data_IF_209524356163
#
_entry.id   IF_209524356163
#
_cell.length_a   1.000
_cell.length_b   1.000
_cell.length_c   1.000
_cell.angle_alpha   90.00
_cell.angle_beta   90.00
_cell.angle_gamma   90.00
#
_symmetry.space_group_name_H-M   'P 1'
#
loop_
_entity.id
_entity.type
_entity.pdbx_description
1 polymer ?
#
# COMPACT_ATOMS: atom_id res chain seq x y z
N UNK A 1 19.11 -40.82 24.67
CA UNK A 1 19.19 -40.20 25.34
C UNK A 1 18.20 -39.13 25.00
N UNK A 2 17.21 -38.72 26.18
CA UNK A 2 16.13 -37.87 25.95
C UNK A 2 16.88 -36.20 25.27
N UNK A 3 16.66 -35.87 24.13
CA UNK A 3 16.74 -34.50 23.52
C UNK A 3 15.92 -33.69 24.32
N UNK A 4 17.23 -32.80 25.13
CA UNK A 4 16.83 -31.76 26.28
C UNK A 4 15.92 -30.46 24.86
N UNK A 5 15.16 -30.67 24.88
CA UNK A 5 14.21 -29.42 24.03
C UNK A 5 13.94 -27.76 24.77
N UNK A 6 14.39 -26.90 24.08
CA UNK A 6 14.43 -25.09 24.78
C UNK A 6 12.81 -24.53 23.75
N UNK A 7 12.01 -24.32 24.75
CA UNK A 7 11.21 -23.61 24.45
C UNK A 7 10.93 -21.74 24.46
N UNK A 8 11.10 -21.08 23.40
CA UNK A 8 11.09 -19.65 23.63
C UNK A 8 9.65 -19.37 23.59
N UNK A 9 8.95 -18.45 24.32
CA UNK A 9 8.30 -17.02 24.20
C UNK A 9 8.45 -16.51 24.28
N UNK A 10 7.20 -15.47 23.63
CA UNK A 10 7.60 -13.73 23.23
C UNK A 10 5.65 -13.21 23.15
N UNK A 11 5.27 -12.84 24.28
CA UNK A 11 4.07 -11.76 24.13
C UNK A 11 3.87 -10.78 23.24
N UNK A 12 3.75 -10.33 22.60
CA UNK A 12 3.59 -8.88 21.75
C UNK A 12 2.89 -7.29 22.69
N UNK A 13 3.26 -6.93 22.11
CA UNK A 13 2.45 -5.37 22.49
C UNK A 13 1.83 -5.28 21.59
N UNK A 14 0.55 -5.59 21.00
CA UNK A 14 -0.21 -5.96 20.41
C UNK A 14 -1.74 -6.15 20.73
N UNK A 15 -2.66 -5.78 20.59
CA UNK A 15 -4.33 -6.47 20.89
C UNK A 15 -4.83 -7.38 19.89
N UNK A 16 -5.02 -8.31 19.72
CA UNK A 16 -5.72 -9.07 18.61
C UNK A 16 -6.92 -10.02 19.07
N UNK A 17 -8.07 -9.51 18.62
CA UNK A 17 -9.10 -10.56 18.96
C UNK A 17 -9.90 -11.99 18.48
N UNK A 18 -9.79 -12.92 19.59
CA UNK A 18 -10.09 -14.20 19.05
C UNK A 18 -11.11 -14.13 17.68
N UNK A 19 -11.77 -13.70 17.27
CA UNK A 19 -12.48 -14.05 15.71
C UNK A 19 -11.60 -13.62 15.19
N UNK A 20 -10.24 -13.14 14.72
CA UNK A 20 -9.25 -13.26 13.91
C UNK A 20 -8.71 -14.40 13.24
N UNK A 21 -9.11 -16.03 14.15
CA UNK A 21 -8.12 -17.22 14.15
C UNK A 21 -8.44 -17.15 12.57
N UNK A 22 -9.30 -17.11 11.71
CA UNK A 22 -9.51 -17.97 10.60
C UNK A 22 -8.86 -17.00 9.54
N UNK A 23 -8.46 -15.78 9.56
CA UNK A 23 -7.74 -14.98 8.78
C UNK A 23 -6.38 -15.26 9.01
N UNK A 24 -5.84 -15.28 10.59
CA UNK A 24 -4.70 -15.63 10.94
C UNK A 24 -4.15 -17.07 10.45
N UNK A 25 -5.20 -18.10 10.35
CA UNK A 25 -4.93 -19.74 9.82
C UNK A 25 -4.46 -19.24 8.51
N UNK A 26 -5.35 -18.82 7.85
CA UNK A 26 -4.73 -18.35 6.26
C UNK A 26 -3.57 -17.55 5.89
N UNK A 27 -3.24 -16.54 6.42
CA UNK A 27 -2.01 -15.94 6.58
C UNK A 27 -0.83 -16.79 7.06
N UNK A 28 -0.80 -17.61 7.89
CA UNK A 28 0.14 -18.55 8.27
C UNK A 28 0.46 -19.81 6.92
N UNK A 29 -1.08 -20.25 6.60
CA UNK A 29 -1.21 -21.11 5.58
C UNK A 29 -0.40 -21.03 4.28
N UNK A 30 -0.98 -20.16 3.52
CA UNK A 30 -1.06 -19.17 2.41
C UNK A 30 -0.05 -18.26 2.17
N UNK A 31 0.12 -17.74 3.06
CA UNK A 31 1.55 -16.54 3.14
C UNK A 31 2.81 -17.01 3.39
N UNK A 32 2.61 -17.99 4.99
CA UNK A 32 4.19 -18.13 5.53
C UNK A 32 4.43 -19.06 5.08
N UNK A 33 3.61 -20.31 5.70
CA UNK A 33 3.98 -21.53 5.07
C UNK A 33 3.98 -22.37 3.76
N UNK A 34 3.25 -21.56 2.95
CA UNK A 34 3.28 -21.59 1.33
C UNK A 34 4.76 -21.52 0.67
N UNK A 35 5.88 -20.67 1.12
CA UNK A 35 7.24 -20.30 0.92
C UNK A 35 7.74 -21.42 1.56
N UNK A 36 7.45 -22.45 2.71
CA UNK A 36 8.37 -23.29 3.15
C UNK A 36 7.59 -24.99 3.35
N UNK A 37 6.59 -24.87 2.49
CA UNK A 37 5.94 -26.11 1.89
C UNK A 37 7.08 -27.81 1.84
N UNK A 38 8.12 -27.55 2.10
CA UNK A 38 9.40 -28.70 1.85
C UNK A 38 9.20 -28.78 3.60
N UNK A 39 9.15 -27.60 4.05
CA UNK A 39 9.34 -28.27 5.53
C UNK A 39 9.17 -28.28 6.62
N UNK A 40 7.16 -28.35 5.96
CA UNK A 40 5.67 -28.84 7.12
C UNK A 40 5.58 -30.07 7.06
N UNK A 41 5.99 -30.27 8.75
CA UNK A 41 5.33 -31.80 9.37
C UNK A 41 4.05 -32.00 9.51
N UNK A 42 3.38 -31.02 10.36
CA UNK A 42 2.20 -30.87 10.48
C UNK A 42 1.53 -29.01 10.77
N UNK A 43 0.45 -29.09 10.38
CA UNK A 43 -0.26 -28.10 11.00
C UNK A 43 -1.31 -28.16 11.98
N UNK A 44 -2.15 -27.68 12.98
CA UNK A 44 -3.19 -27.84 13.72
C UNK A 44 -3.61 -26.47 14.33
N UNK A 45 -4.85 -26.64 14.18
CA UNK A 45 -5.77 -25.40 14.30
C UNK A 45 -6.41 -25.77 15.87
N UNK A 46 -6.12 -24.85 17.20
CA UNK A 46 -7.00 -24.92 17.93
C UNK A 46 -7.88 -24.12 18.40
N UNK A 47 -9.36 -24.39 18.02
CA UNK A 47 -10.13 -23.61 18.48
C UNK A 47 -11.21 -23.89 19.99
N UNK A 48 -9.77 -22.61 20.86
CA UNK A 48 -10.24 -22.14 22.10
C UNK A 48 -11.14 -20.80 22.37
N UNK A 49 -12.34 -20.51 23.00
CA UNK A 49 -12.93 -19.59 22.85
C UNK A 49 -12.45 -18.03 23.24
N UNK A 50 -11.43 -18.64 24.22
CA UNK A 50 -10.49 -17.20 24.81
C UNK A 50 -9.54 -16.88 24.13
N UNK A 51 -8.86 -18.16 23.76
CA UNK A 51 -7.52 -18.40 23.56
C UNK A 51 -7.03 -19.59 22.26
N UNK A 52 -7.71 -18.59 20.49
CA UNK A 52 -7.45 -19.63 19.93
C UNK A 52 -5.66 -19.85 18.77
N UNK A 53 -5.27 -20.94 18.93
CA UNK A 53 -4.08 -20.89 18.79
C UNK A 53 -3.78 -21.81 17.37
N UNK A 54 -2.49 -21.44 16.55
CA UNK A 54 -2.88 -21.93 15.47
C UNK A 54 -0.82 -22.75 15.69
N UNK A 55 -0.98 -23.97 15.68
CA UNK A 55 0.13 -24.83 16.05
C UNK A 55 0.70 -25.59 14.94
N UNK A 56 2.04 -25.41 14.26
CA UNK A 56 2.30 -25.71 13.39
C UNK A 56 4.15 -26.39 13.33
N UNK A 57 4.87 -27.13 12.68
CA UNK A 57 6.06 -27.97 12.85
C UNK A 57 6.49 -27.61 11.86
N UNK A 58 7.93 -27.21 11.71
CA UNK A 58 8.78 -27.10 10.68
C UNK A 58 9.85 -28.13 11.28
N UNK A 59 10.33 -29.11 10.15
CA UNK A 59 11.47 -29.99 9.79
C UNK A 59 11.88 -29.57 8.62
N UNK A 60 13.47 -29.85 9.36
CA UNK A 60 14.53 -29.85 7.94
C UNK A 60 14.68 -31.46 7.33
N UNK A 61 14.47 -31.71 6.03
CA UNK A 61 14.45 -33.00 5.90
C UNK A 61 16.31 -33.48 5.37
N UNK A 62 16.90 -32.45 5.52
CA UNK A 62 18.27 -32.63 5.49
C UNK A 62 19.15 -32.81 6.90
N UNK A 63 18.85 -32.26 7.81
CA UNK A 63 19.46 -32.16 8.65
C UNK A 63 18.64 -33.05 10.27
N UNK A 64 16.98 -33.16 9.66
CA UNK A 64 16.57 -34.10 11.20
C UNK A 64 16.26 -33.04 11.95
N UNK A 65 16.34 -31.94 11.66
CA UNK A 65 16.59 -30.44 12.83
C UNK A 65 14.94 -30.21 13.10
N UNK A 66 14.31 -29.89 14.37
CA UNK A 66 12.39 -29.39 13.96
C UNK A 66 12.63 -28.22 14.97
N UNK A 67 11.69 -27.44 14.57
CA UNK A 67 10.60 -26.26 15.90
C UNK A 67 9.12 -26.39 15.22
N UNK A 68 8.88 -26.47 16.85
CA UNK A 68 6.97 -26.16 16.55
C UNK A 68 7.29 -25.20 17.04
N UNK A 69 6.16 -24.54 15.82
CA UNK A 69 5.31 -23.30 16.50
C UNK A 69 4.33 -22.62 16.80
N UNK A 70 3.60 -22.16 17.55
CA UNK A 70 2.22 -21.70 18.32
C UNK A 70 2.11 -20.10 17.98
N UNK A 71 1.27 -19.94 18.30
CA UNK A 71 0.86 -18.33 17.62
C UNK A 71 -0.80 -18.58 18.60
N UNK A 72 -0.68 -18.47 19.92
CA UNK A 72 -1.93 -18.03 20.42
C UNK A 72 -2.57 -16.44 20.40
N UNK A 73 -3.77 -16.09 20.39
CA UNK A 73 -4.09 -14.94 19.89
C UNK A 73 -5.63 -14.74 20.96
N UNK A 74 -6.27 -13.77 21.35
CA UNK A 74 -7.10 -13.70 22.22
C UNK A 74 -7.33 -12.22 23.05
N UNK A 75 -6.11 -11.77 23.07
CA UNK A 75 -5.61 -10.37 23.51
C UNK A 75 -4.62 -9.96 23.24
N UNK A 76 -3.18 -10.18 24.14
CA UNK A 76 -1.69 -9.71 23.64
C UNK A 76 -1.63 -11.25 22.66
N UNK A 77 -1.01 -11.70 21.71
CA UNK A 77 -0.68 -12.67 20.86
C UNK A 77 0.87 -13.54 21.65
N UNK A 78 0.89 -14.61 21.94
CA UNK A 78 2.21 -15.13 22.59
C UNK A 78 2.76 -15.92 21.40
N UNK A 79 3.24 -15.64 20.80
CA UNK A 79 4.36 -16.71 19.92
C UNK A 79 5.31 -17.46 20.99
N UNK A 80 5.24 -18.66 20.73
CA UNK A 80 6.41 -20.25 21.27
C UNK A 80 6.70 -20.49 20.22
N UNK A 81 8.28 -21.08 20.38
CA UNK A 81 8.42 -21.94 19.67
C UNK A 81 9.56 -23.34 20.65
N UNK A 82 9.04 -24.13 19.91
CA UNK A 82 9.82 -25.64 20.69
C UNK A 82 10.86 -25.64 19.87
N UNK A 83 12.00 -26.07 20.65
CA UNK A 83 12.82 -26.85 19.08
C UNK A 83 14.19 -27.41 20.34
N UNK A 84 14.89 -28.09 19.66
CA UNK A 84 15.68 -29.15 20.51
C UNK A 84 16.98 -28.52 21.15
N UNK A 85 17.36 -28.64 21.74
CA UNK A 85 18.64 -27.66 22.40
C UNK A 85 19.48 -27.41 21.32
N UNK A 86 19.96 -28.24 20.58
CA UNK A 86 20.91 -28.48 19.39
C UNK A 86 20.30 -27.47 18.10
N UNK A 87 19.09 -26.78 18.57
CA UNK A 87 18.56 -25.87 17.30
C UNK A 87 19.31 -24.79 17.33
N UNK A 88 19.85 -23.98 16.39
CA UNK A 88 21.08 -22.56 16.32
C UNK A 88 20.04 -21.34 16.89
N UNK A 89 20.43 -20.27 17.91
CA UNK A 89 19.59 -19.91 18.82
C UNK A 89 19.88 -18.41 17.43
N UNK A 90 20.60 -18.36 16.64
CA UNK A 90 19.97 -17.35 15.47
C UNK A 90 19.19 -17.80 14.70
N UNK A 91 18.68 -19.19 14.42
CA UNK A 91 17.66 -19.77 13.51
C UNK A 91 16.24 -19.13 13.97
N UNK A 92 16.64 -19.68 15.29
CA UNK A 92 15.13 -19.49 16.32
C UNK A 92 14.58 -18.02 16.57
N UNK A 93 15.64 -17.00 16.66
CA UNK A 93 15.19 -15.55 16.73
C UNK A 93 14.65 -15.30 15.44
N UNK A 94 15.58 -15.82 14.19
CA UNK A 94 14.83 -15.33 13.03
C UNK A 94 13.59 -15.80 12.71
N UNK A 95 13.25 -16.91 13.12
CA UNK A 95 11.59 -17.36 13.04
C UNK A 95 11.13 -16.84 14.17
N UNK A 96 11.15 -16.43 14.95
CA UNK A 96 10.57 -15.59 15.68
C UNK A 96 10.30 -14.10 15.50
N UNK A 97 11.01 -13.53 14.15
CA UNK A 97 10.94 -12.30 14.33
C UNK A 97 10.11 -12.51 12.94
N UNK A 98 9.85 -13.39 11.96
CA UNK A 98 9.11 -13.76 10.83
C UNK A 98 7.82 -13.93 11.16
N UNK A 99 7.66 -14.69 12.88
CA UNK A 99 6.27 -15.35 13.28
C UNK A 99 5.61 -13.74 13.74
N UNK A 100 6.62 -12.64 14.49
CA UNK A 100 5.83 -11.03 14.36
C UNK A 100 5.54 -10.89 13.68
N UNK A 101 6.20 -10.74 12.08
CA UNK A 101 5.93 -9.72 11.27
C UNK A 101 4.34 -10.48 10.76
N UNK A 102 3.97 -12.04 10.28
CA UNK A 102 2.65 -12.59 10.71
C UNK A 102 1.92 -11.87 11.25
N UNK A 103 2.16 -11.34 12.60
CA UNK A 103 1.36 -10.71 13.74
C UNK A 103 0.87 -9.20 13.35
N UNK A 104 2.19 -8.55 12.90
CA UNK A 104 1.68 -7.31 12.95
C UNK A 104 1.44 -7.01 11.39
N UNK A 105 1.21 -8.02 10.10
CA UNK A 105 0.19 -7.94 9.27
C UNK A 105 -1.14 -8.40 9.50
N UNK A 106 -1.62 -9.45 10.19
CA UNK A 106 -2.98 -9.06 10.51
C UNK A 106 -3.52 -8.23 11.39
N UNK A 107 -2.95 -7.62 12.20
CA UNK A 107 -3.11 -5.99 13.32
C UNK A 107 -3.47 -5.01 12.13
N UNK A 108 -2.50 -5.01 11.11
CA UNK A 108 -2.45 -3.39 9.98
C UNK A 108 -3.94 -4.12 9.22
N UNK A 109 -4.04 -5.50 8.44
CA UNK A 109 -4.83 -5.36 7.27
C UNK A 109 -6.00 -5.60 8.23
N UNK A 110 -6.09 -6.34 9.14
CA UNK A 110 -7.19 -6.59 9.74
C UNK A 110 -7.92 -8.33 9.24
N UNK A 111 -6.91 -8.62 8.68
CA UNK A 111 -7.47 -10.02 7.95
C UNK A 111 -7.80 -9.90 6.46
N UNK A 112 -7.61 -8.39 5.96
CA UNK A 112 -8.63 -8.02 4.78
C UNK A 112 -7.27 -7.40 3.68
N UNK A 113 -7.39 -7.98 2.50
CA UNK A 113 -6.51 -7.02 1.77
C UNK A 113 -7.68 -5.92 1.22
N UNK A 114 -7.05 -4.55 1.23
CA UNK A 114 -7.86 -3.68 0.72
C UNK A 114 -7.77 -3.26 -0.62
N UNK A 115 -8.75 -3.02 -1.72
CA UNK A 115 -8.42 -2.81 -3.27
C UNK A 115 -9.21 -1.24 -3.18
N UNK A 116 -8.40 -0.13 -3.61
CA UNK A 116 -9.42 1.50 -3.91
C UNK A 116 -9.48 1.63 -5.45
N UNK A 117 -10.93 1.82 -5.99
CA UNK A 117 -11.09 2.42 -7.05
C UNK A 117 -10.85 3.48 -6.55
N UNK A 118 -10.10 4.38 -7.05
CA UNK A 118 -10.32 6.29 -7.36
C UNK A 118 -10.78 6.98 -8.15
N UNK A 119 -11.66 7.91 -8.37
CA UNK A 119 -12.53 8.22 -9.43
C UNK A 119 -12.60 10.03 -9.08
N UNK A 120 -12.57 10.88 -10.18
CA UNK A 120 -12.45 12.23 -9.95
C UNK A 120 -13.84 12.62 -10.67
N UNK A 121 -14.42 13.42 -10.11
CA UNK A 121 -15.85 14.47 -11.36
C UNK A 121 -15.10 14.86 -12.73
N UNK A 122 -13.71 15.16 -13.03
CA UNK A 122 -13.70 15.46 -14.41
C UNK A 122 -12.61 14.14 -14.75
N UNK A 123 -12.92 13.08 -14.56
CA UNK A 123 -12.00 11.59 -15.17
C UNK A 123 -12.09 12.16 -16.90
N UNK A 124 -11.23 12.07 -17.30
CA UNK A 124 -10.86 12.44 -18.78
C UNK A 124 -10.60 11.16 -19.39
N UNK A 125 -11.33 10.59 -19.54
CA UNK A 125 -11.75 8.73 -20.30
C UNK A 125 -10.65 8.46 -21.17
N UNK A 126 -9.85 9.13 -21.75
CA UNK A 126 -8.72 8.98 -22.13
C UNK A 126 -7.34 8.67 -21.65
N UNK A 127 -7.42 8.51 -20.35
CA UNK A 127 -6.73 7.91 -19.43
C UNK A 127 -6.98 6.67 -18.79
N UNK A 128 -8.22 6.14 -19.12
CA UNK A 128 -8.24 4.56 -18.85
C UNK A 128 -7.84 3.74 -20.37
N UNK A 129 -7.57 4.03 -21.28
CA UNK A 129 -6.73 3.31 -22.18
C UNK A 129 -5.09 3.05 -21.64
N UNK A 130 -5.45 1.68 -21.59
CA UNK A 130 -4.07 1.16 -21.45
C UNK A 130 -2.99 1.27 -21.80
N UNK A 131 -2.27 2.37 -22.18
CA UNK A 131 -0.83 2.84 -22.84
C UNK A 131 -0.29 3.48 -21.19
N UNK A 132 0.42 2.68 -20.37
CA UNK A 132 0.94 3.29 -19.40
C UNK A 132 1.05 5.13 -20.08
N UNK A 133 0.81 6.25 -19.31
CA UNK A 133 0.83 7.33 -19.91
C UNK A 133 2.29 7.75 -19.86
N UNK A 134 2.74 8.93 -20.29
CA UNK A 134 4.57 9.30 -20.15
C UNK A 134 4.47 9.57 -19.01
N UNK A 135 3.23 10.23 -18.39
CA UNK A 135 3.03 10.63 -17.26
C UNK A 135 3.30 9.92 -15.91
N UNK A 136 2.76 8.68 -16.44
CA UNK A 136 3.09 7.18 -15.11
C UNK A 136 4.89 6.92 -14.87
N UNK A 137 5.05 6.78 -16.20
CA UNK A 137 6.76 5.99 -16.54
C UNK A 137 7.86 7.14 -15.97
N UNK A 138 7.41 8.60 -16.20
CA UNK A 138 7.62 10.12 -15.34
C UNK A 138 7.39 9.88 -13.98
N UNK A 139 6.54 9.73 -13.26
CA UNK A 139 5.73 9.76 -11.94
C UNK A 139 6.84 8.71 -11.48
N UNK A 140 6.43 7.56 -11.82
CA UNK A 140 7.34 6.30 -11.49
C UNK A 140 9.29 6.80 -11.02
N UNK A 141 9.62 7.49 -12.10
CA UNK A 141 10.73 7.58 -12.64
C UNK A 141 11.06 9.16 -10.64
N UNK A 142 10.16 9.71 -11.34
CA UNK A 142 10.80 10.78 -10.32
C UNK A 142 10.07 10.88 -8.51
N UNK A 143 9.17 10.05 -8.49
CA UNK A 143 8.41 9.72 -7.04
C UNK A 143 8.87 8.50 -5.96
N UNK A 144 8.90 7.32 -6.81
CA UNK A 144 9.52 5.93 -6.56
C UNK A 144 11.25 6.06 -6.49
N UNK A 145 11.87 6.49 -7.31
CA UNK A 145 13.25 6.46 -7.07
C UNK A 145 13.89 7.51 -7.59
N UNK A 146 14.65 8.01 -6.72
CA UNK A 146 15.83 9.66 -6.70
C UNK A 146 16.94 8.89 -7.76
N UNK A 147 17.36 7.75 -8.08
CA UNK A 147 18.52 7.50 -9.11
C UNK A 147 18.22 8.28 -10.37
N UNK A 148 17.01 8.35 -10.68
CA UNK A 148 17.37 9.05 -12.19
C UNK A 148 17.03 10.48 -11.84
N UNK A 149 16.14 11.15 -11.23
CA UNK A 149 16.68 12.66 -10.91
C UNK A 149 18.21 13.03 -10.50
N UNK A 150 18.96 12.57 -9.40
CA UNK A 150 20.20 12.33 -9.82
C UNK A 150 20.87 12.04 -11.20
N UNK A 151 20.79 11.52 -11.85
CA UNK A 151 21.25 11.05 -13.16
C UNK A 151 21.17 12.02 -13.46
N UNK A 152 19.87 12.14 -13.82
CA UNK A 152 19.32 13.89 -14.83
C UNK A 152 20.31 14.90 -14.37
N UNK A 153 20.02 15.00 -13.19
CA UNK A 153 20.86 16.72 -12.37
C UNK A 153 22.43 16.42 -12.59
N UNK A 154 22.92 14.69 -12.82
CA UNK A 154 24.39 15.14 -13.26
C UNK A 154 24.66 15.61 -15.09
N UNK A 155 23.70 15.40 -15.43
CA UNK A 155 23.77 15.77 -16.87
C UNK A 155 23.30 17.01 -17.40
N UNK A 156 22.69 17.47 -16.37
CA UNK A 156 22.74 18.78 -16.62
C UNK A 156 23.43 20.12 -15.90
N UNK A 157 24.32 19.24 -15.07
CA UNK A 157 25.49 20.08 -14.66
C UNK A 157 26.55 20.09 -15.44
N UNK A 158 26.83 18.54 -15.52
CA UNK A 158 27.56 18.63 -17.14
C UNK A 158 27.88 19.30 -18.43
N UNK A 159 26.52 19.73 -18.56
CA UNK A 159 25.75 20.34 -19.88
C UNK A 159 26.47 21.94 -19.13
N UNK A 160 25.68 22.31 -18.20
CA UNK A 160 25.89 23.69 -18.35
C UNK A 160 27.41 24.04 -17.96
N UNK A 161 28.35 22.88 -17.34
CA UNK A 161 29.83 22.92 -17.57
C UNK A 161 30.50 23.44 -18.81
N UNK A 162 29.94 22.29 -19.44
CA UNK A 162 30.29 22.55 -21.19
C UNK A 162 30.14 23.96 -21.83
N UNK A 163 28.99 24.47 -21.59
CA UNK A 163 28.07 25.48 -21.83
C UNK A 163 29.32 26.93 -21.45
N UNK A 164 29.70 26.90 -20.35
CA UNK A 164 30.06 27.80 -19.27
C UNK A 164 31.34 27.54 -18.28
N UNK A 165 32.61 26.84 -19.38
CA UNK A 165 33.92 26.32 -18.36
C UNK A 165 34.57 27.12 -17.49
N UNK A 166 34.34 28.46 -17.79
CA UNK A 166 34.53 29.17 -16.61
C UNK A 166 33.88 29.39 -15.39
N UNK A 167 34.69 28.64 -14.10
CA UNK A 167 34.17 28.68 -12.84
C UNK A 167 33.31 29.72 -11.91
N UNK A 168 33.39 30.88 -12.95
CA UNK A 168 32.19 31.84 -12.04
C UNK A 168 31.67 31.88 -12.55
N UNK A 169 31.65 31.75 -14.05
CA UNK A 169 29.93 31.61 -14.85
C UNK A 169 29.15 30.48 -14.85
N UNK A 170 30.52 29.04 -14.51
CA UNK A 170 29.27 28.14 -14.27
C UNK A 170 28.67 27.76 -12.63
N UNK A 171 29.33 28.93 -11.47
CA UNK A 171 28.67 28.65 -10.25
C UNK A 171 27.48 29.57 -10.27
N UNK A 172 27.07 30.64 -11.15
CA UNK A 172 26.26 31.74 -11.16
C UNK A 172 24.81 31.10 -12.20
N UNK A 173 25.51 30.30 -12.94
CA UNK A 173 24.66 29.13 -14.21
C UNK A 173 23.76 28.63 -13.22
N UNK A 174 24.32 27.47 -12.48
CA UNK A 174 24.00 26.47 -11.65
C UNK A 174 23.14 26.99 -10.45
N UNK A 175 23.46 28.26 -9.68
CA UNK A 175 22.53 29.33 -8.86
C UNK A 175 21.30 29.58 -9.35
N UNK A 176 21.54 29.99 -10.82
CA UNK A 176 20.31 30.57 -11.40
C UNK A 176 19.52 29.22 -11.52
N UNK A 177 19.90 28.42 -12.41
CA UNK A 177 18.91 26.99 -12.87
C UNK A 177 18.38 26.46 -11.71
N UNK A 178 19.02 26.63 -10.55
CA UNK A 178 18.47 25.96 -9.34
C UNK A 178 17.54 26.52 -8.83
N UNK A 179 17.47 28.03 -8.45
CA UNK A 179 16.39 29.53 -8.81
C UNK A 179 15.29 29.02 -9.56
N UNK A 180 15.32 28.78 -10.58
CA UNK A 180 14.56 28.79 -11.50
C UNK A 180 13.45 27.30 -11.47
N UNK A 181 14.42 26.43 -10.94
CA UNK A 181 13.69 24.80 -10.63
C UNK A 181 12.72 25.33 -9.64
N UNK A 182 13.35 26.00 -8.33
CA UNK A 182 12.58 26.21 -7.32
C UNK A 182 11.20 26.82 -7.50
N UNK A 183 11.08 28.27 -8.26
CA UNK A 183 9.81 28.72 -8.81
C UNK A 183 9.17 28.19 -9.32
N UNK A 184 9.70 26.92 -10.32
CA UNK A 184 8.73 26.47 -11.32
C UNK A 184 8.56 24.88 -10.65
N UNK A 185 8.53 24.57 -9.26
CA UNK A 185 8.85 23.23 -8.98
C UNK A 185 7.52 22.46 -8.84
N UNK A 186 6.29 23.91 -8.41
CA UNK A 186 4.72 23.52 -8.30
C UNK A 186 4.18 23.45 -9.06
N UNK A 187 4.58 23.64 -10.79
CA UNK A 187 4.42 23.20 -11.54
C UNK A 187 4.50 22.51 -12.57
N UNK A 188 6.02 22.15 -11.89
CA UNK A 188 6.51 20.50 -12.66
C UNK A 188 5.90 19.55 -11.80
N UNK A 189 5.72 19.66 -10.07
CA UNK A 189 4.65 18.41 -9.83
C UNK A 189 3.43 18.41 -9.92
N UNK A 190 2.80 19.89 -10.53
CA UNK A 190 1.49 19.37 -10.80
C UNK A 190 1.50 18.42 -12.08
N UNK A 191 2.30 18.94 -12.82
CA UNK A 191 2.04 18.27 -14.49
C UNK A 191 1.67 16.92 -14.19
N UNK A 192 2.63 16.07 -13.10
CA UNK A 192 2.76 14.72 -13.11
C UNK A 192 1.51 13.90 -11.91
N UNK A 193 0.46 15.19 -11.72
CA UNK A 193 -1.00 14.76 -11.33
C UNK A 193 -2.17 13.97 -11.99
N UNK A 194 -2.14 13.32 -11.69
CA UNK A 194 -3.36 12.33 -12.67
C UNK A 194 -4.76 13.20 -12.74
N UNK A 195 -5.21 13.83 -11.50
CA UNK A 195 -6.00 14.21 -11.40
C UNK A 195 -6.15 15.94 -11.09
N UNK A 196 -7.00 16.62 -11.23
CA UNK A 196 -6.79 18.14 -10.58
C UNK A 196 -8.05 18.47 -10.46
N UNK A 197 -7.84 18.70 -9.09
CA UNK A 197 -8.72 19.21 -7.83
C UNK A 197 -8.87 20.85 -7.94
N UNK A 198 -10.13 21.50 -7.95
CA UNK A 198 -10.25 22.81 -8.21
C UNK A 198 -11.70 23.15 -7.29
N UNK A 199 -12.35 24.27 -7.38
CA UNK A 199 -13.50 24.49 -6.98
C UNK A 199 -14.49 23.86 -7.29
N UNK A 200 -14.56 23.82 -8.64
CA UNK A 200 -15.68 23.49 -9.53
C UNK A 200 -15.06 21.86 -9.44
N UNK A 201 -14.40 20.86 -9.24
CA UNK A 201 -14.35 19.75 -9.21
C UNK A 201 -13.60 19.53 -7.98
N UNK A 202 -14.25 19.43 -6.98
CA UNK A 202 -13.53 19.44 -5.34
C UNK A 202 -13.61 17.74 -4.92
N UNK A 203 -14.48 16.75 -5.27
CA UNK A 203 -14.70 15.90 -5.21
C UNK A 203 -14.16 14.74 -5.20
N UNK A 204 -13.60 13.19 -4.74
CA UNK A 204 -12.86 12.57 -5.05
C UNK A 204 -13.78 11.31 -4.42
N UNK A 205 -13.77 10.38 -5.70
CA UNK A 205 -14.76 8.91 -5.24
C UNK A 205 -13.88 8.15 -4.67
N UNK A 206 -14.01 7.10 -3.57
CA UNK A 206 -13.17 6.21 -2.85
C UNK A 206 -14.02 4.95 -3.05
N UNK A 207 -14.28 3.96 -4.02
CA UNK A 207 -14.88 2.60 -3.52
C UNK A 207 -13.84 1.79 -3.28
N UNK A 208 -13.98 0.89 -2.06
CA UNK A 208 -13.25 0.37 -0.91
C UNK A 208 -13.81 -0.95 -1.13
N UNK A 209 -12.77 -1.96 -1.85
CA UNK A 209 -13.10 -3.58 -1.84
C UNK A 209 -12.45 -4.44 -0.97
N UNK A 210 -12.68 -4.76 0.41
CA UNK A 210 -12.26 -5.45 0.88
C UNK A 210 -12.45 -7.02 1.05
N UNK A 211 -11.42 -7.38 0.61
CA UNK A 211 -11.36 -9.09 0.87
C UNK A 211 -10.79 -10.20 1.54
N UNK A 212 -11.33 -11.06 2.11
CA UNK A 212 -10.36 -11.81 2.84
C UNK A 212 -8.98 -12.02 2.31
N UNK A 213 -8.52 -12.36 2.88
CA UNK A 213 -7.02 -12.43 2.03
C UNK A 213 -6.50 -13.85 1.74
N UNK A 214 -7.76 -14.98 2.08
CA UNK A 214 -8.11 -15.99 1.49
C UNK A 214 -8.10 -15.79 -0.12
N UNK A 215 -8.80 -14.98 -0.33
CA UNK A 215 -9.55 -14.72 -1.83
C UNK A 215 -8.56 -14.16 -2.39
N UNK A 216 -8.41 -13.13 -1.89
CA UNK A 216 -7.60 -11.81 -2.23
C UNK A 216 -6.71 -12.06 -3.43
N UNK A 217 -5.99 -13.39 -3.79
CA UNK A 217 -5.02 -13.43 -4.89
C UNK A 217 -5.75 -14.21 -5.76
N UNK A 218 -7.16 -14.70 -5.74
CA UNK A 218 -7.76 -14.80 -7.04
C UNK A 218 -8.85 -13.77 -7.25
N UNK A 219 -9.22 -12.77 -6.49
CA UNK A 219 -9.98 -11.34 -6.67
C UNK A 219 -9.07 -10.70 -7.30
N UNK A 220 -7.54 -10.56 -7.25
CA UNK A 220 -6.02 -9.76 -7.79
C UNK A 220 -6.16 -10.37 -9.73
N UNK A 221 -6.61 -11.71 -9.49
CA UNK A 221 -6.26 -12.29 -10.88
C UNK A 221 -7.59 -11.93 -11.72
N UNK A 222 -9.04 -11.82 -11.34
CA UNK A 222 -10.20 -11.97 -11.67
C UNK A 222 -10.37 -10.03 -12.23
N UNK A 223 -10.22 -9.44 -11.16
CA UNK A 223 -10.81 -8.39 -10.81
C UNK A 223 -9.78 -6.92 -11.29
N UNK A 224 -8.60 -7.21 -10.68
CA UNK A 224 -7.73 -6.16 -10.72
C UNK A 224 -6.89 -5.97 -11.91
N UNK A 225 -7.03 -7.00 -12.76
CA UNK A 225 -6.90 -7.53 -13.92
C UNK A 225 -7.33 -6.34 -14.82
N UNK A 226 -8.30 -6.53 -14.99
CA UNK A 226 -9.91 -5.72 -15.18
C UNK A 226 -10.51 -4.28 -14.89
N UNK A 227 -9.29 -4.10 -14.21
CA UNK A 227 -9.58 -2.46 -12.86
C UNK A 227 -9.91 -1.80 -14.11
N UNK A 228 -9.20 -1.11 -15.12
CA UNK A 228 -9.29 -0.40 -16.28
C UNK A 228 -11.08 -0.50 -16.88
N UNK A 229 -11.07 -1.55 -17.09
CA UNK A 229 -12.90 -1.76 -17.60
C UNK A 229 -13.83 -1.37 -16.48
N UNK A 230 -13.85 -2.19 -14.89
CA UNK A 230 -14.17 -2.06 -14.22
C UNK A 230 -14.75 -0.44 -13.80
N UNK A 231 -13.79 0.37 -13.39
CA UNK A 231 -13.33 1.96 -13.49
C UNK A 231 -14.20 2.49 -14.71
N UNK A 232 -13.90 1.82 -15.67
CA UNK A 232 -14.49 2.33 -17.04
C UNK A 232 -16.64 2.28 -16.62
N UNK A 233 -16.89 1.49 -16.37
CA UNK A 233 -18.09 0.91 -16.62
C UNK A 233 -18.97 1.77 -15.56
N UNK A 234 -18.30 1.49 -14.22
CA UNK A 234 -18.51 2.55 -13.14
C UNK A 234 -18.80 3.77 -13.16
N UNK A 235 -17.79 4.45 -13.93
CA UNK A 235 -17.84 5.93 -14.22
C UNK A 235 -18.79 6.34 -15.76
N UNK A 236 -18.98 5.41 -16.79
CA UNK A 236 -20.31 5.31 -17.79
C UNK A 236 -21.66 5.41 -16.79
N UNK A 237 -21.69 4.27 -15.84
CA UNK A 237 -22.97 4.44 -16.05
C UNK A 237 -23.18 5.85 -14.61
N UNK A 238 -22.53 6.36 -13.69
CA UNK A 238 -22.26 7.28 -13.07
C UNK A 238 -22.01 8.49 -13.07
N UNK A 239 -20.89 8.87 -13.30
CA UNK A 239 -20.61 10.03 -12.91
C UNK A 239 -20.41 10.71 -14.55
N UNK A 240 -20.75 9.96 -15.43
CA UNK A 240 -20.73 10.78 -17.03
C UNK A 240 -22.39 11.34 -17.72
N UNK A 241 -22.97 10.69 -16.25
CA UNK A 241 -24.35 10.82 -16.43
C UNK A 241 -24.72 11.81 -15.16
N UNK A 242 -23.76 13.17 -14.57
CA UNK A 242 -23.31 13.81 -13.50
C UNK A 242 -24.26 13.04 -12.64
N UNK A 243 -24.26 12.17 -12.14
CA UNK A 243 -25.10 11.44 -11.05
C UNK A 243 -23.80 11.25 -10.07
N UNK A 244 -23.81 11.07 -8.40
CA UNK A 244 -22.96 10.30 -7.42
C UNK A 244 -22.60 9.30 -7.92
N UNK A 245 -21.59 8.46 -7.54
CA UNK A 245 -21.28 7.07 -7.71
C UNK A 245 -21.97 6.64 -6.33
N UNK A 246 -22.88 4.89 -6.59
CA UNK A 246 -23.62 4.32 -5.46
C UNK A 246 -23.29 3.52 -5.48
N UNK A 247 -24.05 2.57 -4.36
CA UNK A 247 -23.46 1.89 -3.89
C UNK A 247 -24.23 -0.10 -4.81
N UNK A 248 -25.31 0.43 -5.67
CA UNK A 248 -26.40 -0.42 -5.85
C UNK A 248 -25.43 -0.43 -7.34
N UNK A 249 -25.00 0.13 -8.39
CA UNK A 249 -23.98 0.71 -9.53
C UNK A 249 -22.82 -0.15 -9.35
N UNK A 250 -22.14 0.09 -7.89
CA UNK A 250 -21.17 -0.91 -8.14
C UNK A 250 -21.29 -1.90 -7.39
N UNK A 251 -22.11 -2.28 -6.98
CA UNK A 251 -22.18 -3.91 -6.96
C UNK A 251 -22.83 -4.41 -8.07
N UNK A 252 -23.52 -4.25 -9.27
CA UNK A 252 -23.77 -4.53 -10.26
C UNK A 252 -22.68 -4.63 -11.40
N UNK A 253 -22.01 -3.62 -11.30
CA UNK A 253 -20.47 -3.60 -12.11
C UNK A 253 -19.84 -5.14 -11.16
N UNK A 254 -19.55 -4.73 -10.20
CA UNK A 254 -18.32 -5.82 -9.26
C UNK A 254 -18.77 -7.83 -9.78
N UNK A 255 -20.12 -7.49 -9.56
CA UNK A 255 -20.69 -9.00 -9.96
C UNK A 255 -20.57 -9.23 -11.21
N UNK A 256 -20.62 -8.16 -12.13
CA UNK A 256 -20.65 -8.75 -13.68
C UNK A 256 -18.89 -9.42 -13.90
N UNK A 257 -18.42 -8.97 -13.18
CA UNK A 257 -16.49 -9.38 -13.01
C UNK A 257 -16.39 -10.44 -11.78
N UNK A 258 -17.22 -11.00 -11.24
CA UNK A 258 -17.39 -12.22 -10.55
C UNK A 258 -16.94 -12.14 -9.06
N UNK A 259 -17.12 -10.18 -8.52
CA UNK A 259 -17.14 -9.93 -7.27
C UNK A 259 -18.76 -10.03 -6.70
N UNK A 260 -19.44 -10.41 -5.24
CA UNK A 260 -20.46 -9.53 -5.06
C UNK A 260 -20.22 -8.87 -3.65
N UNK A 261 -20.39 -7.85 -4.55
CA UNK A 261 -20.09 -6.66 -3.33
C UNK A 261 -21.02 -6.33 -2.37
N UNK A 262 -20.95 -6.41 -1.31
CA UNK A 262 -21.80 -6.43 0.25
C UNK A 262 -21.67 -4.93 0.88
N UNK A 263 -22.29 -4.28 1.69
CA UNK A 263 -22.24 -3.22 2.35
C UNK A 263 -20.88 -3.86 3.68
N UNK A 264 -20.79 -4.66 4.03
CA UNK A 264 -20.06 -5.42 4.92
C UNK A 264 -18.48 -5.34 4.14
N UNK A 265 -18.66 -5.64 3.15
CA UNK A 265 -17.00 -5.75 2.24
C UNK A 265 -16.58 -4.61 1.32
N UNK A 266 -17.81 -3.79 0.81
CA UNK A 266 -17.63 -2.73 0.21
C UNK A 266 -18.10 -1.31 1.09
N UNK A 267 -17.06 -0.21 0.32
CA UNK A 267 -17.24 1.34 1.51
C UNK A 267 -17.22 1.55 0.35
N UNK A 268 -18.07 3.02 0.06
CA UNK A 268 -18.22 4.10 -1.26
C UNK A 268 -17.93 5.56 -0.07
N UNK A 269 -16.62 6.07 -0.04
CA UNK A 269 -16.51 7.13 0.41
C UNK A 269 -16.58 8.42 -0.83
N UNK A 270 -17.48 9.21 -0.33
CA UNK A 270 -16.91 10.64 -1.21
C UNK A 270 -16.57 11.53 -0.43
N UNK A 271 -15.25 12.16 -0.51
CA UNK A 271 -13.92 13.17 -0.16
C UNK A 271 -14.24 14.42 -1.06
N UNK A 272 -14.60 15.79 0.13
CA UNK A 272 -14.33 16.67 -0.66
C UNK A 272 -12.28 17.24 0.04
N UNK A 273 -11.72 16.97 -1.56
CA UNK A 273 -10.43 16.88 -1.21
C UNK A 273 -9.81 18.78 -1.26
N UNK A 274 -11.08 19.39 -1.81
CA UNK A 274 -10.61 21.20 -1.62
C UNK A 274 -11.03 21.78 -0.49
N UNK A 275 -12.11 21.08 -0.08
CA UNK A 275 -12.66 21.82 1.47
C UNK A 275 -11.78 21.46 2.66
N UNK A 276 -10.89 20.38 2.84
CA UNK A 276 -10.05 19.73 3.12
C UNK A 276 -8.58 20.50 3.31
N UNK A 277 -7.71 21.19 2.45
CA UNK A 277 -7.23 21.51 1.44
C UNK A 277 -7.20 23.28 2.21
N UNK A 278 -8.16 23.70 2.05
CA UNK A 278 -9.07 25.37 2.56
C UNK A 278 -9.28 24.86 4.13
N UNK A 279 -9.39 24.27 4.68
CA UNK A 279 -9.58 24.28 5.79
C UNK A 279 -7.80 24.24 6.94
N UNK A 280 -7.20 23.31 6.11
CA UNK A 280 -6.03 23.34 6.64
C UNK A 280 -5.19 24.33 6.58
N UNK A 281 -5.33 25.14 5.13
CA UNK A 281 -4.38 26.14 4.90
C UNK A 281 -4.99 27.56 5.68
N UNK A 282 -6.43 27.53 6.35
CA UNK A 282 -7.02 28.51 6.83
C UNK A 282 -6.29 28.54 8.30
N UNK A 283 -6.31 27.35 9.21
CA UNK A 283 -6.06 26.80 10.09
C UNK A 283 -4.40 27.23 10.06
N UNK A 284 -3.51 27.06 9.65
CA UNK A 284 -2.46 27.28 9.30
C UNK A 284 -1.68 28.79 8.95
N UNK A 285 -2.97 29.76 8.85
CA UNK A 285 -2.92 31.27 7.97
C UNK A 285 -2.18 31.19 6.65
N UNK A 286 -2.62 30.24 5.95
CA UNK A 286 -1.61 30.53 4.79
C UNK A 286 -3.00 30.09 3.55
N UNK A 287 -2.01 31.50 2.53
CA UNK A 287 -3.38 31.12 1.46
C UNK A 287 -3.26 30.03 0.85
N UNK A 288 -4.72 29.48 0.08
CA UNK A 288 -5.35 28.71 -0.59
C UNK A 288 -4.38 28.26 -1.47
N UNK A 289 -3.94 27.64 -1.85
CA UNK A 289 -2.71 26.55 -2.81
C UNK A 289 -3.41 26.94 -3.94
N UNK A 290 -2.71 27.48 -5.23
CA UNK A 290 -3.20 27.57 -6.54
C UNK A 290 -3.60 26.12 -7.07
N UNK A 291 -2.65 24.95 -7.14
CA UNK A 291 -2.24 24.20 -7.10
C UNK A 291 -2.73 23.02 -6.48
N UNK A 292 -3.73 21.89 -6.63
CA UNK A 292 -4.38 20.74 -5.73
C UNK A 292 -4.34 19.47 -7.15
N UNK A 293 -3.79 18.55 -6.46
CA UNK A 293 -3.83 17.04 -7.62
C UNK A 293 -3.23 16.11 -6.58
N UNK A 294 -3.52 15.09 -7.65
CA UNK A 294 -3.98 13.95 -7.06
C UNK A 294 -3.05 12.74 -8.24
N UNK A 295 -2.16 11.87 -7.11
CA UNK A 295 -1.13 10.99 -7.80
C UNK A 295 -1.75 9.82 -7.77
N UNK A 296 -2.28 9.18 -8.82
CA UNK A 296 -2.33 7.43 -8.97
C UNK A 296 -1.51 6.22 -8.27
N UNK A 297 -0.71 6.28 -7.56
CA UNK A 297 -0.11 5.79 -6.98
C UNK A 297 -0.51 4.52 -5.98
N UNK A 298 0.45 3.79 -5.58
CA UNK A 298 -0.25 2.26 -5.05
C UNK A 298 0.39 2.25 -3.57
N UNK A 299 1.61 3.48 -3.49
CA UNK A 299 2.15 3.69 -1.98
C UNK A 299 1.69 4.78 -1.84
N UNK A 300 0.81 5.14 -0.31
CA UNK A 300 0.10 5.97 0.19
C UNK A 300 1.48 7.39 -0.21
N UNK A 301 1.28 8.53 -0.45
CA UNK A 301 2.29 9.31 -0.45
C UNK A 301 1.44 10.55 -0.55
N UNK A 302 2.22 11.94 0.56
CA UNK A 302 1.59 13.33 0.31
C UNK A 302 2.37 14.18 0.35
N UNK A 303 2.58 15.10 -0.79
CA UNK A 303 3.73 16.04 -0.83
C UNK A 303 3.22 17.33 -0.93
N UNK A 304 4.00 18.94 -0.47
CA UNK A 304 3.82 20.14 -1.04
C UNK A 304 5.05 20.33 -1.62
N UNK A 305 4.66 21.28 -2.79
CA UNK A 305 5.69 22.10 -3.28
C UNK A 305 5.38 23.53 -3.92
N UNK A 306 6.00 24.23 -4.00
CA UNK A 306 6.52 25.72 -4.22
C UNK A 306 6.99 26.67 -3.25
N UNK A 307 7.18 27.54 -3.57
CA UNK A 307 7.30 29.14 -2.65
C UNK A 307 6.04 29.76 -2.90
N UNK A 308 5.66 30.24 -1.24
CA UNK A 308 4.72 31.16 -1.07
C UNK A 308 5.40 32.54 -0.59
N UNK A 309 5.25 33.43 -1.36
CA UNK A 309 5.85 34.63 -0.47
C UNK A 309 4.45 35.56 0.51
N UNK A 310 4.79 35.14 1.79
CA UNK A 310 4.19 35.65 2.45
C UNK A 310 4.07 37.41 2.31
N UNK A 311 3.03 37.43 1.94
CA UNK A 311 2.63 39.06 2.06
C UNK A 311 1.40 38.64 2.80
#
# INVERSE_FOLDING_TARGET
MMSSTRTVSKTLDVEIKAECIDQLEYIVNSVYLESKKRFIDFVVKKTDPLNPSIIFRLRDSLTGMWAECSITIGGKPIISITAPSSFNFREQEALLRELEEVIYLLKETGGYGKLYFTFTSNMELTHIRTRESYKDILSKLFFNNLVFIFALSIIVTSTIWFLSPDLTRFLVNIMLFQAVLLLLSDRIVFTFCNWKIDKLNRYTYLVECRVPLGEYQDFLKRCYVKRTEIKRDIFNRTLALKRDIDFETVRDVLLKYGFEANPQNTALRKIDVYSIVSKVAEKCGLKMPRRIGILNIAMPNAGMSGISFRM
#
